data_IF_629629600676
#
_entry.id   IF_629629600676
#
_cell.length_a   1.000
_cell.length_b   1.000
_cell.length_c   1.000
_cell.angle_alpha   90.00
_cell.angle_beta   90.00
_cell.angle_gamma   90.00
#
_symmetry.space_group_name_H-M   'P 1'
#
loop_
_entity.id
_entity.type
_entity.pdbx_description
1 polymer ?
#
# COMPACT_ATOMS: atom_id res chain seq x y z
N UNK A 1 -10.28 9.90 28.67
CA UNK A 1 -8.82 9.07 29.63
C UNK A 1 -9.27 8.69 30.47
N UNK A 2 -9.61 9.65 32.12
CA UNK A 2 -10.20 9.13 32.99
C UNK A 2 -11.46 8.13 33.15
N UNK A 3 -12.28 8.60 32.89
CA UNK A 3 -13.60 8.00 32.44
C UNK A 3 -13.23 6.27 32.35
N UNK A 4 -12.30 5.92 31.14
CA UNK A 4 -12.10 4.17 31.00
C UNK A 4 -11.41 3.97 31.79
N UNK A 5 -10.18 4.63 32.45
CA UNK A 5 -9.03 3.82 33.23
C UNK A 5 -10.01 3.77 34.50
N UNK A 6 -10.80 5.02 34.87
CA UNK A 6 -11.85 4.59 36.64
C UNK A 6 -12.63 3.22 35.87
N UNK A 7 -13.61 3.24 34.63
CA UNK A 7 -14.15 1.82 34.31
C UNK A 7 -13.77 0.71 34.43
N UNK A 8 -12.28 0.50 34.33
CA UNK A 8 -11.58 -0.61 34.26
C UNK A 8 -10.37 -1.11 35.39
N UNK A 9 -10.50 0.51 36.21
CA UNK A 9 -9.73 -0.06 37.99
C UNK A 9 -8.40 -0.09 37.50
N UNK A 10 -8.25 0.49 36.28
CA UNK A 10 -6.72 0.95 35.91
C UNK A 10 -6.51 2.39 36.62
N UNK A 11 -5.18 2.61 37.06
CA UNK A 11 -4.14 3.53 37.64
C UNK A 11 -3.97 4.34 36.22
N UNK A 12 -4.45 5.67 35.74
CA UNK A 12 -3.66 5.73 34.66
C UNK A 12 -3.01 7.35 34.89
N UNK A 13 -2.48 8.04 35.72
CA UNK A 13 -2.47 8.86 36.00
C UNK A 13 -1.07 9.03 35.32
N UNK A 14 -0.20 8.36 35.17
CA UNK A 14 1.31 8.33 34.64
C UNK A 14 0.87 7.83 33.33
N UNK A 15 -0.21 7.75 33.32
CA UNK A 15 -0.41 7.12 31.05
C UNK A 15 -0.08 8.31 30.16
N UNK A 16 1.18 7.19 29.03
CA UNK A 16 1.89 8.53 28.30
C UNK A 16 0.74 8.13 26.50
N UNK A 17 0.25 8.97 25.70
CA UNK A 17 -0.16 9.02 24.66
C UNK A 17 0.51 8.99 23.61
N UNK A 18 0.71 7.86 22.44
CA UNK A 18 0.92 7.94 21.73
C UNK A 18 0.82 7.96 20.05
N UNK A 19 1.04 8.77 18.77
CA UNK A 19 0.32 8.70 17.88
C UNK A 19 0.97 6.87 17.21
N UNK A 20 -0.23 5.97 16.51
CA UNK A 20 0.03 4.94 15.63
C UNK A 20 -0.19 5.16 14.20
N UNK A 21 0.14 5.42 13.34
CA UNK A 21 0.23 5.12 11.97
C UNK A 21 -0.30 3.71 11.81
N UNK A 22 -1.05 3.70 10.78
CA UNK A 22 -1.49 1.92 10.23
C UNK A 22 -1.72 2.00 8.92
N UNK A 23 -0.71 1.18 8.09
CA UNK A 23 -1.01 1.44 6.49
C UNK A 23 -1.93 0.14 6.15
N UNK A 24 -2.73 0.71 5.21
CA UNK A 24 -3.67 -0.47 4.82
C UNK A 24 -3.02 -1.02 3.38
N UNK A 25 -2.93 -2.40 3.25
CA UNK A 25 -2.63 -3.06 1.86
C UNK A 25 -4.37 -3.02 1.44
N UNK A 26 -4.53 -2.49 -0.11
CA UNK A 26 -5.69 -2.67 -0.61
C UNK A 26 -4.79 -4.04 -1.80
N UNK A 27 -6.38 -4.69 -1.94
CA UNK A 27 -6.26 -5.88 -2.59
C UNK A 27 -6.27 -5.12 -4.60
N UNK A 28 -5.45 -6.36 -4.76
CA UNK A 28 -5.18 -5.67 -6.54
C UNK A 28 -6.88 -5.27 -7.09
N UNK A 29 -6.85 -4.61 -8.11
CA UNK A 29 -8.01 -4.54 -8.60
C UNK A 29 -8.09 -3.68 -9.71
N UNK A 30 -8.61 -4.52 -10.95
CA UNK A 30 -8.77 -3.68 -12.32
C UNK A 30 -8.99 -2.15 -12.72
N UNK A 31 -10.23 -2.04 -11.81
CA UNK A 31 -10.68 -0.37 -11.55
C UNK A 31 -9.99 0.73 -11.25
N UNK A 32 -8.71 0.38 -10.14
CA UNK A 32 -8.03 1.53 -9.51
C UNK A 32 -6.69 1.00 -10.85
N UNK A 33 -7.56 2.58 -11.47
CA UNK A 33 -5.93 2.11 -13.12
C UNK A 33 -5.64 3.66 -12.73
N UNK A 34 -4.55 3.60 -13.43
CA UNK A 34 -3.98 5.17 -14.25
C UNK A 34 -4.13 5.20 -15.82
N UNK A 35 -4.79 6.48 -16.67
CA UNK A 35 -5.07 6.48 -17.63
C UNK A 35 -3.88 7.72 -18.11
N UNK A 36 -3.22 7.75 -19.45
CA UNK A 36 -3.28 9.06 -19.61
C UNK A 36 -4.47 9.61 -20.68
N UNK A 37 -3.83 10.79 -20.45
CA UNK A 37 -5.20 11.78 -20.90
C UNK A 37 -4.28 12.35 -22.48
N UNK A 38 -4.93 13.31 -23.16
CA UNK A 38 -4.86 14.12 -24.29
C UNK A 38 -4.19 15.85 -23.71
N UNK A 39 -4.53 15.66 -22.64
CA UNK A 39 -3.61 16.93 -22.20
C UNK A 39 -2.25 16.64 -22.05
N UNK A 40 -1.65 17.91 -22.10
CA UNK A 40 -0.01 17.60 -21.91
C UNK A 40 0.26 18.20 -20.38
N UNK A 41 1.57 17.74 -19.63
CA UNK A 41 1.55 18.29 -18.67
C UNK A 41 3.17 19.44 -19.00
N UNK A 42 3.89 20.20 -17.74
CA UNK A 42 4.94 21.39 -17.92
C UNK A 42 5.87 20.67 -18.92
N UNK A 43 6.40 19.51 -18.79
CA UNK A 43 7.37 18.58 -19.35
C UNK A 43 6.85 18.22 -20.81
N UNK A 44 5.55 18.64 -21.11
CA UNK A 44 5.05 18.07 -22.59
C UNK A 44 4.44 16.77 -22.42
N UNK A 45 4.77 15.88 -21.13
CA UNK A 45 4.74 14.50 -21.47
C UNK A 45 2.86 14.02 -20.88
N UNK A 46 1.57 13.12 -21.36
CA UNK A 46 0.92 13.10 -21.35
C UNK A 46 -0.09 13.27 -19.72
N UNK A 47 -0.68 14.00 -19.83
CA UNK A 47 -1.63 13.75 -17.79
C UNK A 47 -1.72 12.39 -17.52
N UNK A 48 -1.65 12.42 -16.62
CA UNK A 48 -2.26 11.25 -15.77
C UNK A 48 -3.79 11.13 -15.42
N UNK A 49 -4.57 10.55 -15.75
CA UNK A 49 -5.60 10.65 -15.01
C UNK A 49 -5.90 9.14 -14.06
N UNK A 50 -5.98 9.80 -12.59
CA UNK A 50 -6.18 8.23 -11.33
C UNK A 50 -7.39 8.15 -11.34
N UNK A 51 -7.79 7.00 -12.05
CA UNK A 51 -8.90 6.10 -11.09
C UNK A 51 -8.50 5.48 -10.09
N UNK A 52 -8.53 6.08 -8.27
CA UNK A 52 -8.73 5.66 -7.57
C UNK A 52 -9.93 5.30 -6.53
N UNK A 53 -10.28 3.92 -5.95
CA UNK A 53 -11.20 4.35 -4.56
C UNK A 53 -10.50 3.09 -3.92
N UNK A 54 -10.90 3.02 -2.35
CA UNK A 54 -11.11 1.89 -1.69
C UNK A 54 -12.33 1.34 -1.69
N UNK A 55 -12.22 -0.10 -1.71
CA UNK A 55 -13.31 -0.84 -1.76
C UNK A 55 -13.83 -0.97 -0.44
N UNK A 56 -15.41 -0.91 -0.34
CA UNK A 56 -15.81 -1.36 1.05
C UNK A 56 -15.49 -2.86 2.13
N UNK A 57 -14.45 -3.40 1.42
CA UNK A 57 -13.40 -4.78 1.98
C UNK A 57 -12.64 -4.40 2.42
N UNK A 58 -11.47 -3.56 1.55
CA UNK A 58 -10.60 -3.34 2.07
C UNK A 58 -10.72 -2.24 3.59
N UNK A 59 -11.84 -1.28 3.31
CA UNK A 59 -11.93 -0.47 4.68
C UNK A 59 -12.31 -1.32 6.09
N UNK A 60 -13.31 -2.30 5.94
CA UNK A 60 -13.64 -3.45 6.47
C UNK A 60 -12.50 -3.97 7.27
N UNK A 61 -11.95 -4.31 6.42
CA UNK A 61 -10.40 -4.90 6.76
C UNK A 61 -9.50 -4.41 7.87
N UNK A 62 -9.58 -2.53 7.25
CA UNK A 62 -8.57 -2.23 8.02
C UNK A 62 -9.22 -1.80 9.24
N UNK A 63 -10.93 -1.38 9.93
CA UNK A 63 -11.67 -1.11 11.24
C UNK A 63 -11.41 -2.63 11.90
N UNK A 64 -11.15 -3.51 11.14
CA UNK A 64 -11.44 -4.83 11.85
C UNK A 64 -9.89 -5.30 12.43
N UNK A 65 -8.90 -4.88 11.86
CA UNK A 65 -7.58 -4.93 12.59
C UNK A 65 -7.10 -3.61 13.72
N UNK A 66 -8.04 -2.41 13.22
CA UNK A 66 -7.54 -1.84 14.96
C UNK A 66 -8.54 -2.11 15.67
N UNK A 67 -9.65 -2.65 15.64
CA UNK A 67 -10.30 -3.53 16.74
C UNK A 67 -9.70 -4.72 17.68
N UNK A 68 -9.10 -5.29 16.50
CA UNK A 68 -8.25 -6.89 17.01
C UNK A 68 -7.20 -6.50 17.73
N UNK A 69 -6.25 -5.32 17.29
CA UNK A 69 -5.21 -4.43 18.08
C UNK A 69 -5.43 -4.46 19.44
N UNK A 70 -6.37 -3.35 19.04
CA UNK A 70 -7.36 -2.72 20.43
C UNK A 70 -7.11 -3.84 21.73
N UNK A 71 -7.88 -5.17 20.94
CA UNK A 71 -8.39 -6.00 22.24
C UNK A 71 -7.17 -6.86 22.17
N UNK A 72 -6.41 -6.67 21.39
CA UNK A 72 -4.75 -7.66 22.18
C UNK A 72 -4.30 -6.70 23.16
N UNK A 73 -4.06 -5.63 22.61
CA UNK A 73 -3.18 -4.35 23.97
C UNK A 73 -3.53 -4.60 25.22
N UNK A 74 -4.82 -4.11 25.04
CA UNK A 74 -5.95 -4.49 26.27
C UNK A 74 -5.75 -5.57 27.11
N UNK A 75 -6.30 -6.81 26.80
CA UNK A 75 -6.18 -8.33 26.87
C UNK A 75 -4.45 -8.38 27.82
N UNK A 76 -3.41 -8.00 26.64
CA UNK A 76 -1.94 -8.07 27.30
C UNK A 76 -1.63 -6.93 28.80
N UNK A 77 -2.55 -6.13 29.03
CA UNK A 77 -2.62 -4.99 29.67
C UNK A 77 -1.16 -3.95 29.30
N UNK A 78 -0.79 -3.73 28.12
CA UNK A 78 -0.27 -2.95 27.39
C UNK A 78 -0.62 -2.01 26.86
N UNK A 79 -1.96 -1.60 26.84
CA UNK A 79 -2.34 -0.26 26.90
C UNK A 79 -3.77 -0.43 26.46
N UNK A 80 -4.54 0.82 25.72
CA UNK A 80 -5.82 0.75 25.24
C UNK A 80 -5.44 1.70 23.73
N UNK A 81 -5.81 0.97 22.56
CA UNK A 81 -6.31 1.67 21.48
C UNK A 81 -7.60 2.58 21.21
N UNK A 82 -7.21 3.97 21.23
CA UNK A 82 -8.60 4.51 20.54
C UNK A 82 -8.64 5.12 18.98
N UNK A 83 -9.16 4.92 18.81
CA UNK A 83 -10.17 4.92 17.56
C UNK A 83 -10.25 6.51 17.28
N UNK A 84 -9.90 7.29 16.62
CA UNK A 84 -10.36 8.64 17.01
C UNK A 84 -11.42 9.07 15.36
N UNK A 85 -11.14 8.26 13.97
CA UNK A 85 -11.74 8.27 13.22
C UNK A 85 -13.36 7.38 13.13
N UNK A 86 -14.32 7.87 13.49
CA UNK A 86 -15.69 6.91 13.73
C UNK A 86 -16.37 6.69 12.04
N UNK A 87 -16.01 7.89 11.52
CA UNK A 87 -17.13 7.11 9.91
C UNK A 87 -15.28 6.83 8.95
N UNK A 88 -16.04 6.70 7.61
CA UNK A 88 -15.00 6.74 6.84
C UNK A 88 -14.57 7.91 6.34
N UNK A 89 -15.59 8.65 5.83
CA UNK A 89 -15.35 9.71 5.26
C UNK A 89 -14.65 10.79 6.35
N UNK A 90 -14.46 10.71 7.74
CA UNK A 90 -13.31 11.68 8.47
C UNK A 90 -12.23 10.97 8.28
N UNK A 91 -11.84 9.49 8.10
CA UNK A 91 -10.76 8.63 7.82
C UNK A 91 -10.52 9.61 6.52
N UNK A 92 -11.23 9.76 5.16
CA UNK A 92 -10.80 9.51 4.18
C UNK A 92 -10.26 11.03 4.04
N UNK A 93 -10.94 12.21 4.86
CA UNK A 93 -10.48 13.71 4.69
C UNK A 93 -9.04 13.89 5.47
N UNK A 94 -8.60 12.85 6.03
CA UNK A 94 -7.21 13.13 6.77
C UNK A 94 -6.35 11.68 6.45
N UNK A 95 -6.68 11.01 5.38
CA UNK A 95 -5.46 9.65 5.65
C UNK A 95 -4.56 10.28 4.26
N UNK A 96 -2.90 9.70 4.96
CA UNK A 96 -1.79 9.79 4.14
C UNK A 96 -2.28 8.63 3.08
N UNK A 97 -1.52 8.95 1.60
CA UNK A 97 -1.74 7.74 0.76
C UNK A 97 -0.40 7.06 0.34
N UNK A 98 0.27 7.20 1.27
CA UNK A 98 1.53 6.64 1.89
C UNK A 98 2.71 6.69 0.84
N UNK A 99 2.34 7.31 -0.34
CA UNK A 99 3.33 7.91 -1.63
C UNK A 99 4.21 6.65 -2.37
N UNK A 100 3.68 5.22 -2.15
CA UNK A 100 3.77 3.65 -2.33
C UNK A 100 2.94 3.59 -3.65
N UNK A 101 3.32 4.31 -4.60
CA UNK A 101 2.05 3.71 -6.09
C UNK A 101 3.00 2.22 -6.78
N UNK A 102 2.25 1.73 -6.70
CA UNK A 102 2.38 0.07 -6.93
C UNK A 102 1.16 -0.40 -8.41
N UNK A 103 2.23 -1.77 -8.85
CA UNK A 103 0.98 -2.38 -10.07
C UNK A 103 0.80 -2.05 -11.25
N UNK A 104 1.24 -0.47 -11.71
CA UNK A 104 1.35 0.11 -12.75
C UNK A 104 1.72 -0.94 -13.77
N UNK A 105 2.22 -1.71 -14.01
CA UNK A 105 3.02 -2.33 -14.87
C UNK A 105 3.44 -3.63 -14.86
N UNK A 106 2.56 -4.22 -13.77
CA UNK A 106 2.26 -5.28 -13.19
C UNK A 106 3.06 -6.59 -13.35
N UNK A 107 4.15 -7.11 -12.86
CA UNK A 107 4.64 -8.58 -13.09
C UNK A 107 3.69 -9.63 -13.25
N UNK A 108 3.72 -10.43 -13.68
CA UNK A 108 2.62 -12.05 -14.14
C UNK A 108 3.53 -12.80 -15.22
N UNK A 109 2.37 -14.09 -15.34
CA UNK A 109 2.85 -15.10 -16.49
C UNK A 109 1.89 -15.15 -17.69
N UNK A 110 0.43 -14.22 -17.65
CA UNK A 110 -0.75 -14.18 -18.62
C UNK A 110 0.02 -12.51 -19.20
N UNK A 111 -0.03 -12.16 -20.43
CA UNK A 111 0.44 -10.82 -21.14
C UNK A 111 -1.40 -10.41 -21.16
N UNK A 112 -2.44 -11.50 -21.15
CA UNK A 112 -3.85 -10.40 -20.74
C UNK A 112 -3.65 -9.79 -19.39
N UNK A 113 -3.01 -10.31 -18.43
CA UNK A 113 -3.46 -9.48 -17.03
C UNK A 113 -2.09 -8.98 -16.62
N UNK A 114 -1.23 -9.00 -16.60
CA UNK A 114 0.33 -8.19 -16.83
C UNK A 114 0.95 -7.94 -17.97
N UNK A 115 1.95 -6.69 -17.39
CA UNK A 115 2.81 -6.03 -18.52
C UNK A 115 4.39 -6.84 -18.72
N UNK A 116 4.57 -7.51 -17.33
CA UNK A 116 6.07 -7.88 -17.36
C UNK A 116 5.97 -9.16 -17.11
N UNK A 117 7.32 -10.00 -17.65
CA UNK A 117 6.81 -11.40 -16.63
C UNK A 117 7.56 -11.29 -15.90
N UNK A 118 8.34 -13.11 -15.11
CA UNK A 118 8.67 -12.65 -13.67
C UNK A 118 10.22 -12.18 -14.05
N UNK A 119 11.02 -12.14 -15.24
CA UNK A 119 12.02 -11.33 -14.75
C UNK A 119 12.42 -10.07 -15.32
N UNK A 120 10.93 -9.49 -15.45
CA UNK A 120 10.61 -7.88 -15.58
C UNK A 120 10.93 -7.29 -16.97
N UNK A 121 10.60 -8.36 -17.44
CA UNK A 121 10.52 -8.45 -19.65
C UNK A 121 9.47 -8.06 -19.63
N UNK A 122 8.74 -6.81 -20.76
CA UNK A 122 7.60 -6.59 -21.62
C UNK A 122 7.36 -7.94 -22.01
N UNK A 123 6.28 -8.32 -21.85
CA UNK A 123 5.42 -9.54 -23.11
C UNK A 123 5.62 -8.92 -24.66
N UNK A 124 6.04 -9.73 -25.46
CA UNK A 124 6.09 -9.63 -26.52
C UNK A 124 7.33 -9.21 -27.15
N UNK A 125 7.60 -8.04 -26.30
CA UNK A 125 9.34 -7.63 -26.54
C UNK A 125 10.46 -7.99 -26.14
N UNK A 126 12.16 -8.18 -26.64
CA UNK A 126 12.76 -9.05 -26.34
C UNK A 126 14.14 -8.09 -25.60
N UNK A 127 13.70 -6.99 -25.74
CA UNK A 127 14.88 -6.52 -25.21
C UNK A 127 14.70 -5.29 -24.36
N UNK A 128 13.18 -5.04 -23.95
CA UNK A 128 12.68 -3.98 -22.72
C UNK A 128 11.91 -4.56 -21.60
N UNK A 129 12.47 -3.93 -21.02
CA UNK A 129 12.58 -4.45 -19.50
C UNK A 129 12.02 -2.99 -18.46
N UNK A 130 11.24 -3.75 -17.28
CA UNK A 130 10.65 -2.61 -16.34
C UNK A 130 11.10 -3.16 -15.23
N UNK A 131 11.51 -2.05 -14.09
CA UNK A 131 11.92 -2.11 -12.35
C UNK A 131 11.25 -1.37 -11.45
N UNK A 132 11.15 -1.52 -10.79
CA UNK A 132 10.28 -0.25 -10.15
C UNK A 132 8.89 -0.72 -9.45
N UNK A 133 8.31 -0.63 -8.21
CA UNK A 133 7.54 -0.28 -7.31
C UNK A 133 6.37 -1.07 -8.26
N UNK A 134 6.49 -0.15 -9.53
CA UNK A 134 5.26 -0.20 -10.82
C UNK A 134 4.93 -2.29 -10.90
N UNK A 135 5.78 -2.43 -10.86
CA UNK A 135 6.06 -4.08 -11.36
C UNK A 135 5.23 -5.11 -9.92
N UNK A 136 5.01 -4.33 -9.11
CA UNK A 136 4.78 -5.41 -7.64
C UNK A 136 3.42 -5.89 -8.11
N UNK A 137 3.19 -7.42 -7.84
CA UNK A 137 1.44 -7.87 -8.06
C UNK A 137 0.66 -7.62 -7.32
N UNK A 138 1.15 -7.53 -6.47
CA UNK A 138 0.75 -7.07 -4.58
C UNK A 138 1.57 -6.10 -3.73
N UNK A 139 1.04 -5.70 -2.85
CA UNK A 139 1.81 -5.12 -1.52
C UNK A 139 1.85 -5.35 -0.36
N UNK A 140 2.31 -6.10 0.32
CA UNK A 140 2.39 -6.33 1.80
C UNK A 140 2.47 -5.17 2.55
N UNK A 141 1.49 -5.04 3.67
CA UNK A 141 1.92 -3.89 4.60
C UNK A 141 2.66 -2.61 5.12
N UNK A 142 4.38 -3.66 4.64
CA UNK A 142 5.49 -3.09 4.36
C UNK A 142 6.23 -2.15 3.51
N UNK A 143 7.19 -1.34 3.62
CA UNK A 143 7.12 -0.32 2.47
C UNK A 143 8.04 -0.64 1.48
N UNK A 144 7.98 -0.66 0.43
CA UNK A 144 8.55 -1.05 -1.16
C UNK A 144 9.73 -1.31 -1.48
N UNK A 145 10.05 0.08 -0.89
CA UNK A 145 11.64 0.43 -1.41
C UNK A 145 12.87 -0.92 -0.86
N UNK A 146 12.75 -1.59 0.03
CA UNK A 146 13.38 -2.76 0.15
C UNK A 146 13.56 -3.81 -0.91
N UNK A 147 12.17 -4.05 -0.95
CA UNK A 147 11.83 -5.34 -1.86
C UNK A 147 12.15 -4.57 -4.01
N UNK A 148 12.19 -3.04 -3.69
CA UNK A 148 12.01 -2.56 -4.90
C UNK A 148 13.92 -2.87 -5.56
N UNK A 149 14.46 -2.25 -4.50
CA UNK A 149 16.31 -2.86 -4.60
C UNK A 149 15.98 -4.30 -4.53
N UNK A 150 15.74 -5.06 -3.81
CA UNK A 150 16.04 -6.46 -4.31
C UNK A 150 15.68 -7.24 -5.90
N UNK A 151 14.65 -6.22 -6.31
CA UNK A 151 14.05 -7.26 -7.71
C UNK A 151 15.11 -6.55 -8.65
N UNK A 152 15.48 -5.15 -8.26
CA UNK A 152 16.21 -4.47 -9.16
C UNK A 152 17.87 -5.23 -9.24
N UNK A 153 17.80 -5.42 -8.55
CA UNK A 153 19.42 -6.52 -8.13
C UNK A 153 19.27 -7.46 -9.00
N UNK A 154 18.42 -8.38 -9.07
CA UNK A 154 18.02 -9.28 -9.74
C UNK A 154 17.79 -9.48 -11.20
N UNK A 155 17.05 -7.98 -11.41
CA UNK A 155 17.50 -7.53 -13.07
C UNK A 155 18.67 -7.66 -13.60
N UNK A 156 19.28 -6.93 -12.55
CA UNK A 156 20.76 -6.52 -13.19
C UNK A 156 21.80 -7.50 -13.08
N UNK A 157 21.32 -8.94 -12.45
CA UNK A 157 22.68 -9.86 -12.82
C UNK A 157 21.56 -10.80 -14.25
N UNK A 158 20.71 -10.76 -14.28
CA UNK A 158 19.45 -11.55 -15.08
C UNK A 158 19.95 -10.72 -16.62
N UNK A 159 20.47 -9.77 -16.36
CA UNK A 159 20.94 -8.65 -17.74
C UNK A 159 22.20 -9.19 -17.97
N UNK A 160 23.11 -9.60 -17.32
CA UNK A 160 24.42 -9.85 -17.75
C UNK A 160 24.40 -11.05 -18.18
N UNK A 161 23.39 -12.14 -18.02
CA UNK A 161 22.96 -13.36 -18.33
C UNK A 161 22.55 -13.63 -20.03
N UNK A 162 21.76 -12.05 -20.15
CA UNK A 162 21.12 -12.28 -21.49
C UNK A 162 21.58 -11.02 -22.32
N UNK A 163 22.00 -10.11 -22.06
CA UNK A 163 22.20 -9.16 -23.06
C UNK A 163 23.86 -9.21 -23.27
N UNK A 164 24.37 -9.09 -24.42
CA UNK A 164 25.79 -9.39 -25.07
C UNK A 164 26.78 -8.61 -24.29
#
# INVERSE_FOLDING_TARGET
MATTAAALGVDASGARAYSLGCGLELIPDPDRRLVLTGEKDALGMPRLKLNMHIADRDFALYQRTLVELGRQLLAAKAGLLRINKHSRADWMATMDWGHHHIGTTRMGHDSKTSVVDANLRVHGVGNLFVTGSSTFPTYGASNPTLNLIAVTLRLGDHLKTVLP
#
